data_IF_348269802015
#
_entry.id   IF_348269802015
#
_cell.length_a   1.000
_cell.length_b   1.000
_cell.length_c   1.000
_cell.angle_alpha   90.00
_cell.angle_beta   90.00
_cell.angle_gamma   90.00
#
_symmetry.space_group_name_H-M   'P 1'
#
loop_
_entity.id
_entity.type
_entity.pdbx_description
1 polymer ?
#
# COMPACT_ATOMS: atom_id res chain seq x y z
N UNK A 1 24.69 -11.92 28.16
CA UNK A 1 24.08 -11.36 27.08
C UNK A 1 23.13 -11.34 26.37
N UNK A 2 22.07 -12.31 26.78
CA UNK A 2 20.64 -12.44 25.91
C UNK A 2 19.78 -11.16 25.67
N UNK A 3 19.61 -10.46 26.92
CA UNK A 3 18.70 -9.48 27.31
C UNK A 3 19.07 -8.27 26.71
N UNK A 4 20.60 -7.84 25.60
CA UNK A 4 20.41 -6.96 24.45
C UNK A 4 20.17 -7.49 23.21
N UNK A 5 19.93 -8.27 23.19
CA UNK A 5 19.14 -9.38 22.24
C UNK A 5 17.59 -8.94 22.26
N UNK A 6 16.82 -8.68 23.11
CA UNK A 6 15.49 -8.54 24.13
C UNK A 6 15.11 -7.74 24.35
N UNK A 7 15.53 -6.32 23.53
CA UNK A 7 15.07 -4.98 23.75
C UNK A 7 14.15 -4.23 23.17
N UNK A 8 13.83 -5.41 21.99
CA UNK A 8 12.56 -4.84 21.06
C UNK A 8 11.41 -5.36 21.85
N UNK A 9 10.36 -4.79 21.48
CA UNK A 9 8.92 -5.22 22.24
C UNK A 9 8.36 -6.72 21.32
N UNK A 10 8.32 -7.60 21.83
CA UNK A 10 7.68 -8.57 20.92
C UNK A 10 6.32 -8.73 20.06
N UNK A 11 5.99 -7.41 20.18
CA UNK A 11 4.53 -7.56 19.71
C UNK A 11 5.27 -6.36 18.43
N UNK A 12 6.52 -5.64 18.43
CA UNK A 12 6.86 -4.36 17.62
C UNK A 12 6.93 -5.09 16.25
N UNK A 13 7.97 -6.34 16.20
CA UNK A 13 8.03 -7.09 14.83
C UNK A 13 6.09 -7.50 14.27
N UNK A 14 5.55 -7.49 15.40
CA UNK A 14 4.32 -8.23 14.25
C UNK A 14 3.44 -7.46 14.18
N UNK A 15 3.56 -6.02 14.86
CA UNK A 15 2.98 -4.66 14.51
C UNK A 15 3.79 -4.48 12.94
N UNK A 16 4.40 -4.45 12.83
CA UNK A 16 4.93 -3.53 11.69
C UNK A 16 5.04 -4.71 10.44
N UNK A 17 4.70 -6.02 10.97
CA UNK A 17 4.69 -6.99 10.03
C UNK A 17 2.78 -7.49 9.58
N UNK A 18 1.88 -6.76 10.24
CA UNK A 18 0.64 -6.72 10.36
C UNK A 18 0.33 -7.27 8.99
N UNK A 19 0.19 -6.22 8.18
CA UNK A 19 -0.78 -5.92 6.95
C UNK A 19 -0.20 -6.97 5.74
N UNK A 20 1.36 -6.85 5.51
CA UNK A 20 1.79 -8.05 5.40
C UNK A 20 1.25 -9.77 5.77
N UNK A 21 1.29 -10.34 6.71
CA UNK A 21 0.74 -11.32 7.45
C UNK A 21 -0.78 -11.35 6.99
N UNK A 22 -1.67 -10.33 7.12
CA UNK A 22 -3.32 -10.23 6.94
C UNK A 22 -3.23 -10.50 5.45
N UNK A 23 -2.43 -9.89 4.50
CA UNK A 23 -1.99 -10.00 3.05
C UNK A 23 -1.85 -11.67 2.41
N UNK A 24 -1.06 -11.83 3.31
CA UNK A 24 -0.68 -13.46 2.99
C UNK A 24 -1.96 -14.54 3.52
N UNK A 25 -2.25 -14.24 4.75
CA UNK A 25 -3.11 -15.11 5.15
C UNK A 25 -4.69 -15.27 3.42
N UNK A 26 -4.61 -13.53 3.26
CA UNK A 26 -5.98 -14.01 2.21
C UNK A 26 -5.65 -14.60 1.10
N UNK A 27 -4.27 -14.58 0.44
CA UNK A 27 -3.60 -15.03 -0.74
C UNK A 27 -3.68 -16.80 -0.14
N UNK A 28 -3.57 -16.97 0.86
CA UNK A 28 -3.44 -18.51 1.24
C UNK A 28 -5.18 -18.94 0.74
N UNK A 29 -5.99 -18.23 1.38
CA UNK A 29 -7.32 -18.82 1.69
C UNK A 29 -7.61 -18.41 -0.02
N UNK A 30 -7.64 -17.56 -0.94
CA UNK A 30 -7.38 -17.92 -2.12
C UNK A 30 -7.46 -19.32 -2.89
N UNK A 31 -5.66 -18.93 -2.90
CA UNK A 31 -4.68 -20.64 -3.26
C UNK A 31 -6.07 -21.67 -2.90
N UNK A 32 -6.62 -21.64 -1.56
CA UNK A 32 -7.39 -23.03 -1.24
C UNK A 32 -8.48 -23.39 -1.94
N UNK A 33 -9.43 -21.64 -1.72
CA UNK A 33 -10.77 -21.98 -2.91
C UNK A 33 -10.69 -22.10 -4.22
N UNK A 34 -9.71 -21.15 -4.88
CA UNK A 34 -9.89 -21.06 -6.69
C UNK A 34 -8.76 -21.60 -6.94
N UNK A 35 -7.47 -22.16 -6.26
CA UNK A 35 -6.27 -22.54 -6.84
C UNK A 35 -4.64 -21.88 -6.75
N UNK A 36 -4.08 -21.96 -7.52
CA UNK A 36 -3.08 -21.36 -7.21
C UNK A 36 -2.42 -20.39 -8.46
N UNK A 37 -3.51 -20.34 -8.93
CA UNK A 37 -3.55 -19.07 -10.17
C UNK A 37 -3.94 -17.82 -9.65
N UNK A 38 -5.17 -18.06 -8.73
CA UNK A 38 -5.81 -16.85 -8.39
C UNK A 38 -4.69 -15.81 -7.64
N UNK A 39 -3.92 -15.98 -6.43
CA UNK A 39 -2.82 -15.50 -6.09
C UNK A 39 -1.85 -14.78 -6.65
N UNK A 40 -1.33 -15.71 -7.90
CA UNK A 40 -0.49 -15.18 -8.88
C UNK A 40 -1.01 -14.22 -9.66
N UNK A 41 -2.48 -14.48 -10.32
CA UNK A 41 -3.43 -13.24 -11.06
C UNK A 41 -3.12 -11.88 -10.00
N UNK A 42 -3.46 -12.32 -8.78
CA UNK A 42 -3.83 -11.05 -8.48
C UNK A 42 -2.78 -10.31 -7.75
N UNK A 43 -2.21 -10.94 -7.76
CA UNK A 43 -0.15 -10.37 -7.28
C UNK A 43 0.56 -9.29 -8.91
N UNK A 44 0.02 -9.82 -10.29
CA UNK A 44 0.84 -9.30 -11.02
C UNK A 44 -0.66 -8.52 -11.77
N UNK A 45 -1.59 -8.24 -11.04
CA UNK A 45 -2.60 -6.99 -10.93
C UNK A 45 -1.89 -5.66 -10.70
N UNK A 46 -1.72 -6.13 -9.44
CA UNK A 46 -1.55 -5.32 -8.25
C UNK A 46 -0.09 -4.48 -8.81
N UNK A 47 0.91 -5.20 -9.42
CA UNK A 47 1.89 -4.53 -10.27
C UNK A 47 1.66 -3.81 -11.79
N UNK A 48 0.48 -4.01 -12.07
CA UNK A 48 0.39 -3.46 -12.79
C UNK A 48 -0.42 -2.28 -12.76
N UNK A 49 -1.21 -2.11 -11.32
CA UNK A 49 -2.11 -0.89 -10.99
C UNK A 49 -1.01 0.06 -9.83
N UNK A 50 -0.26 -0.37 -9.65
CA UNK A 50 1.06 0.51 -8.82
C UNK A 50 1.79 1.20 -9.81
N UNK A 51 2.34 0.35 -10.94
CA UNK A 51 3.40 0.71 -12.27
C UNK A 51 2.30 2.15 -13.08
N UNK A 52 0.93 1.64 -13.45
CA UNK A 52 0.00 2.98 -13.99
C UNK A 52 -0.73 4.17 -13.55
N UNK A 53 -0.91 3.61 -12.26
CA UNK A 53 -1.72 4.58 -11.27
C UNK A 53 -1.04 5.95 -10.99
N UNK A 54 -0.16 6.26 -11.58
CA UNK A 54 0.37 7.46 -11.58
C UNK A 54 -0.74 8.97 -11.92
N UNK A 55 -0.80 9.71 -10.99
CA UNK A 55 -1.81 10.81 -11.43
C UNK A 55 -1.05 11.75 -10.43
N UNK A 56 -0.55 13.42 -11.28
CA UNK A 56 0.01 14.43 -10.46
C UNK A 56 -1.40 14.73 -9.08
N UNK A 57 0.00 15.43 -8.13
CA UNK A 57 -1.11 15.52 -7.27
C UNK A 57 -1.95 17.02 -7.24
N UNK A 58 -1.24 17.63 -8.01
CA UNK A 58 -2.42 19.20 -8.65
C UNK A 58 -3.74 18.53 -9.75
N UNK A 59 -3.47 17.50 -10.13
CA UNK A 59 -4.67 16.78 -10.61
C UNK A 59 -5.58 16.16 -9.66
N UNK A 60 -5.70 16.11 -8.12
CA UNK A 60 -6.19 15.43 -7.09
C UNK A 60 -5.83 14.17 -6.93
N UNK A 61 -4.43 13.91 -7.48
CA UNK A 61 -3.95 12.67 -7.08
C UNK A 61 -3.87 11.33 -7.61
N UNK A 62 -3.70 10.26 -7.45
CA UNK A 62 -4.20 8.87 -7.90
C UNK A 62 -5.38 8.52 -6.98
N UNK A 63 -5.95 7.74 -7.57
CA UNK A 63 -7.61 6.93 -7.26
C UNK A 63 -7.30 6.22 -6.65
N UNK A 64 -7.02 5.11 -5.60
CA UNK A 64 -6.29 4.11 -5.74
C UNK A 64 -7.42 3.19 -5.29
N UNK A 65 -8.63 3.72 -6.11
CA UNK A 65 -9.59 2.58 -6.01
C UNK A 65 -9.27 1.00 -6.13
N UNK A 66 -8.54 0.86 -8.11
CA UNK A 66 -8.25 -0.38 -8.17
C UNK A 66 -7.54 -1.00 -7.56
N UNK A 67 -6.62 -0.70 -6.34
CA UNK A 67 -5.65 -1.20 -5.36
C UNK A 67 -6.93 -2.00 -4.53
N UNK A 68 -7.91 -0.81 -4.21
CA UNK A 68 -8.26 -1.21 -3.14
C UNK A 68 -9.63 -2.72 -3.15
N UNK A 69 -9.65 -2.66 -4.22
CA UNK A 69 -10.64 -3.51 -5.13
C UNK A 69 -10.03 -5.18 -4.74
N UNK A 70 -8.39 -4.76 -5.25
CA UNK A 70 -7.52 -5.69 -5.11
C UNK A 70 -7.11 -6.31 -4.19
N UNK A 71 -6.66 -5.56 -2.99
CA UNK A 71 -6.74 -5.62 -1.80
C UNK A 71 -7.84 -6.36 -0.87
N UNK A 72 -9.21 -6.11 -1.58
CA UNK A 72 -9.93 -6.12 -0.43
C UNK A 72 -10.54 -5.31 0.52
N UNK A 73 -9.89 -3.69 0.39
CA UNK A 73 -10.11 -2.44 0.65
C UNK A 73 -10.85 -1.63 0.67
N UNK A 74 -12.04 -2.09 -0.33
CA UNK A 74 -12.69 -1.32 -0.99
C UNK A 74 -13.88 -0.60 -0.17
N UNK A 75 -14.59 -1.54 0.49
CA UNK A 75 -15.19 -0.93 1.76
C UNK A 75 -14.92 -0.74 3.18
N UNK A 76 -13.22 -0.74 3.23
CA UNK A 76 -12.90 -0.74 4.53
C UNK A 76 -12.54 1.30 4.27
N UNK A 77 -12.64 1.79 5.66
CA UNK A 77 -12.05 3.01 5.67
C UNK A 77 -10.87 3.56 6.85
N UNK A 78 -10.04 3.59 6.38
CA UNK A 78 -8.70 4.07 7.17
C UNK A 78 -8.62 5.88 7.47
N UNK A 79 -7.75 6.02 8.08
CA UNK A 79 -7.63 7.31 9.06
C UNK A 79 -6.87 8.46 7.81
N UNK A 80 -5.91 7.41 6.67
CA UNK A 80 -5.40 8.02 5.29
C UNK A 80 -6.53 8.41 4.25
N UNK A 81 -7.87 8.11 4.46
CA UNK A 81 -8.98 8.40 3.71
C UNK A 81 -9.75 9.77 3.85
N UNK A 82 -9.83 10.17 4.87
CA UNK A 82 -10.33 11.07 6.01
C UNK A 82 -9.47 12.52 5.66
N UNK A 83 -7.93 12.11 5.98
CA UNK A 83 -6.64 13.24 6.28
C UNK A 83 -5.65 12.85 5.00
N UNK A 84 -6.07 13.10 3.63
CA UNK A 84 -5.67 13.58 2.44
C UNK A 84 -4.16 14.29 2.84
N UNK A 85 -2.91 14.26 2.71
CA UNK A 85 -1.70 14.54 2.92
C UNK A 85 -1.22 14.36 4.20
N UNK A 86 -1.70 13.74 5.60
CA UNK A 86 -1.23 13.39 7.05
C UNK A 86 -0.74 14.53 7.27
N UNK A 87 0.43 14.52 8.34
CA UNK A 87 0.65 15.46 9.09
C UNK A 87 1.43 16.79 8.34
N UNK A 88 1.65 16.52 6.99
CA UNK A 88 2.30 17.54 6.24
C UNK A 88 1.38 18.17 5.44
N UNK A 89 -0.21 18.09 5.35
CA UNK A 89 -1.65 18.57 4.65
C UNK A 89 -1.05 20.27 4.67
N UNK A 90 -0.60 20.77 5.82
CA UNK A 90 -0.77 22.40 5.80
C UNK A 90 0.28 22.88 4.44
N UNK A 91 1.14 22.36 4.06
CA UNK A 91 1.90 22.89 2.81
C UNK A 91 2.83 22.50 2.11
N UNK A 92 2.35 21.53 1.18
CA UNK A 92 3.14 20.53 0.08
C UNK A 92 2.22 20.20 -0.68
N UNK A 93 1.66 21.17 -1.63
CA UNK A 93 1.20 20.57 -3.14
C UNK A 93 2.25 21.01 -3.70
N UNK A 94 2.93 19.38 -4.53
CA UNK A 94 4.34 19.38 -5.36
C UNK A 94 3.92 20.23 -6.27
N UNK A 95 4.81 20.78 -7.15
CA UNK A 95 5.10 21.23 -7.94
C UNK A 95 4.92 20.49 -8.85
N UNK A 96 3.61 20.51 -10.61
CA UNK A 96 3.68 19.69 -11.45
C UNK A 96 5.17 18.94 -11.78
N UNK A 97 5.76 19.94 -12.55
CA UNK A 97 7.29 19.64 -12.82
C UNK A 97 8.04 18.78 -12.25
N UNK A 98 8.17 19.10 -10.41
CA UNK A 98 8.71 18.42 -9.33
C UNK A 98 8.40 16.78 -9.67
N UNK A 99 7.47 16.87 -9.69
CA UNK A 99 6.92 15.14 -9.88
C UNK A 99 6.75 14.65 -11.03
N UNK A 100 6.85 14.97 -12.07
CA UNK A 100 6.94 14.49 -13.53
C UNK A 100 8.51 14.56 -13.77
N UNK A 101 9.34 15.17 -13.22
CA UNK A 101 10.86 15.09 -12.70
C UNK A 101 11.74 13.97 -12.22
N UNK A 102 10.84 13.89 -10.99
CA UNK A 102 10.69 12.49 -10.35
C UNK A 102 10.97 11.00 -10.62
N UNK A 103 10.08 11.21 -11.06
CA UNK A 103 9.31 10.39 -11.97
C UNK A 103 9.73 9.72 -13.45
N UNK A 104 10.53 10.47 -14.08
CA UNK A 104 11.03 10.56 -15.31
C UNK A 104 12.76 10.25 -14.79
N UNK A 105 12.84 10.38 -13.62
CA UNK A 105 14.31 9.85 -13.18
C UNK A 105 15.23 11.20 -13.94
N UNK A 106 15.20 12.39 -14.16
CA UNK A 106 15.57 13.93 -14.69
C UNK A 106 15.85 14.64 -13.46
#
# INVERSE_FOLDING_TARGET
>A
MASKINNRHPLESRINNWESTQQQTQLETYRRIFGAGEPIKRTMDLEIVDATDFKPSVLGGSANIHKDILLNKDASVDWDDIYKGGIESGNNVKDFHTEMEKKMGI
#
